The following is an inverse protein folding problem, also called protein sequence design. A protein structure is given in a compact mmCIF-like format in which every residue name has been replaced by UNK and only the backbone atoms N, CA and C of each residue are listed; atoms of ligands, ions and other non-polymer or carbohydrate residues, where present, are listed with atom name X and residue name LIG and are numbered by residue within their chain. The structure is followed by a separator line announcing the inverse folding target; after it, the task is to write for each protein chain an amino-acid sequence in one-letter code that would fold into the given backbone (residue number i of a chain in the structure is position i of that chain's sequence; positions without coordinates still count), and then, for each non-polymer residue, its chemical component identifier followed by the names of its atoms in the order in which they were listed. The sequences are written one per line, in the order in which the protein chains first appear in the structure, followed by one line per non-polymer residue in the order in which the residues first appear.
data_IF_794146977725
#
_entry.id   IF_794146977725
#
_cell.length_a   1.000
_cell.length_b   1.000
_cell.length_c   1.000
_cell.angle_alpha   90.00
_cell.angle_beta   90.00
_cell.angle_gamma   90.00
#
_symmetry.space_group_name_H-M   'P 1'
#
loop_
_entity.id
_entity.type
_entity.pdbx_description
1 polymer ?
#
# COMPACT_ATOMS: atom_id res chain seq x y z
N UNK A 1 29.79 -24.05 -25.88
CA UNK A 1 30.03 -23.21 -24.25
C UNK A 1 31.05 -23.85 -23.74
N UNK A 2 32.18 -23.08 -22.95
CA UNK A 2 32.55 -23.99 -21.96
C UNK A 2 31.57 -23.49 -20.39
N UNK A 3 32.09 -24.93 -19.36
CA UNK A 3 31.03 -24.63 -18.15
C UNK A 3 31.37 -23.51 -17.11
N UNK A 4 32.49 -22.91 -17.12
CA UNK A 4 32.91 -21.71 -16.46
C UNK A 4 32.18 -20.80 -17.19
N UNK A 5 31.86 -20.62 -18.43
CA UNK A 5 31.18 -19.48 -19.25
C UNK A 5 29.57 -19.69 -19.01
N UNK A 6 29.22 -20.68 -18.88
CA UNK A 6 27.82 -21.13 -18.94
C UNK A 6 27.71 -20.90 -17.25
N UNK A 7 28.06 -20.98 -16.17
CA UNK A 7 28.15 -20.45 -14.58
C UNK A 7 28.03 -18.96 -14.83
N UNK A 8 28.93 -18.34 -15.41
CA UNK A 8 28.97 -17.19 -15.51
C UNK A 8 27.93 -16.52 -15.72
N UNK A 9 27.34 -16.71 -17.19
CA UNK A 9 25.93 -16.23 -17.87
C UNK A 9 24.60 -16.47 -17.06
N UNK A 10 25.14 -17.99 -16.17
CA UNK A 10 23.64 -17.72 -15.07
C UNK A 10 23.65 -17.33 -14.45
N UNK A 11 24.98 -16.78 -13.76
CA UNK A 11 25.26 -15.70 -12.62
C UNK A 11 24.65 -14.18 -12.79
N UNK A 12 25.32 -13.58 -14.06
CA UNK A 12 24.64 -12.91 -14.78
C UNK A 12 23.23 -12.43 -15.22
N UNK A 13 22.56 -13.48 -15.28
CA UNK A 13 21.11 -13.33 -15.87
C UNK A 13 20.24 -13.72 -14.18
N UNK A 14 20.94 -13.63 -13.10
CA UNK A 14 20.63 -13.62 -11.82
C UNK A 14 20.76 -12.55 -11.07
N UNK A 15 21.75 -11.82 -11.26
CA UNK A 15 21.87 -10.25 -10.84
C UNK A 15 21.06 -9.35 -12.01
N UNK A 16 20.48 -9.64 -12.91
CA UNK A 16 19.54 -8.90 -13.54
C UNK A 16 17.89 -9.16 -13.04
N UNK A 17 17.81 -10.36 -13.26
CA UNK A 17 16.78 -10.77 -12.74
C UNK A 17 16.30 -10.05 -11.30
N UNK A 18 17.36 -10.12 -10.61
CA UNK A 18 16.75 -9.34 -8.78
C UNK A 18 16.72 -7.80 -9.26
N UNK A 19 17.97 -7.79 -9.88
CA UNK A 19 17.37 -5.81 -10.17
C UNK A 19 16.37 -5.55 -10.61
N UNK A 20 15.72 -5.95 -11.94
CA UNK A 20 14.32 -5.72 -12.55
C UNK A 20 12.80 -6.23 -11.61
N UNK A 21 13.32 -7.24 -10.28
CA UNK A 21 12.34 -7.36 -9.70
C UNK A 21 12.29 -6.15 -8.41
N UNK A 22 13.27 -6.15 -7.84
CA UNK A 22 13.43 -4.79 -6.93
C UNK A 22 12.92 -3.89 -7.56
N UNK A 23 13.36 -3.35 -8.68
CA UNK A 23 12.70 -1.98 -9.61
C UNK A 23 10.77 -2.36 -9.16
N UNK A 24 10.70 -3.38 -9.61
CA UNK A 24 9.14 -3.58 -10.18
C UNK A 24 8.49 -3.36 -8.95
N UNK A 25 8.79 -3.88 -7.56
CA UNK A 25 8.31 -3.93 -6.19
C UNK A 25 8.51 -2.44 -5.90
N UNK A 26 9.38 -1.77 -5.86
CA UNK A 26 9.44 -0.46 -5.60
C UNK A 26 8.34 0.39 -6.47
N UNK A 27 8.07 0.56 -7.66
CA UNK A 27 6.82 0.81 -8.57
C UNK A 27 5.71 0.45 -8.23
N UNK A 28 5.64 -1.00 -7.71
CA UNK A 28 4.27 -1.31 -7.61
C UNK A 28 3.77 -0.81 -6.25
N UNK A 29 4.76 -0.86 -5.11
CA UNK A 29 4.81 -0.35 -3.72
C UNK A 29 4.09 1.39 -4.08
N UNK A 30 4.69 2.07 -4.70
CA UNK A 30 4.03 3.75 -4.95
C UNK A 30 2.69 3.31 -6.08
N UNK A 31 2.29 2.62 -6.52
CA UNK A 31 1.13 2.69 -7.30
C UNK A 31 0.13 2.58 -6.33
N UNK A 32 0.00 1.50 -5.42
CA UNK A 32 -0.72 1.20 -4.70
C UNK A 32 -0.79 2.06 -3.37
N UNK A 33 -0.06 2.58 -3.41
CA UNK A 33 -0.45 4.09 -2.40
C UNK A 33 -1.33 4.71 -3.06
N UNK A 34 -0.93 5.52 -4.34
CA UNK A 34 -1.46 6.35 -5.00
C UNK A 34 -2.83 5.71 -5.38
N UNK A 35 -3.41 4.49 -5.65
CA UNK A 35 -4.65 3.77 -5.62
C UNK A 35 -5.30 3.71 -4.74
N UNK A 36 -4.45 3.73 -3.37
CA UNK A 36 -5.65 3.55 -2.14
C UNK A 36 -5.88 5.58 -1.79
N UNK A 37 -5.24 6.35 -1.69
CA UNK A 37 -5.13 7.65 -1.57
C UNK A 37 -6.76 7.82 -2.98
N UNK A 38 -6.82 7.44 -3.89
CA UNK A 38 -8.16 7.70 -4.81
C UNK A 38 -9.18 6.88 -4.58
N UNK A 39 -9.08 6.07 -4.01
CA UNK A 39 -10.35 4.99 -3.01
C UNK A 39 -10.74 5.82 -2.29
N UNK A 40 -9.63 6.10 -0.80
CA UNK A 40 -10.18 7.27 -0.27
C UNK A 40 -10.73 8.44 -0.34
N UNK A 41 -10.37 9.31 -1.74
CA UNK A 41 -11.13 10.27 -1.29
C UNK A 41 -12.14 10.50 -2.26
N UNK A 42 -12.53 9.06 -3.28
CA UNK A 42 -13.81 8.79 -3.74
C UNK A 42 -14.96 8.54 -2.35
N UNK A 43 -14.29 7.85 -1.24
CA UNK A 43 -15.21 7.32 -0.43
C UNK A 43 -15.29 8.93 1.02
N UNK A 44 -14.45 10.00 0.58
CA UNK A 44 -14.41 10.47 1.88
C UNK A 44 -15.35 11.44 2.00
N UNK A 45 -16.65 11.55 0.90
CA UNK A 45 -17.59 12.08 1.23
C UNK A 45 -18.94 11.35 1.65
N UNK A 46 -18.89 9.76 1.35
CA UNK A 46 -19.47 8.87 2.45
C UNK A 46 -19.75 9.19 4.04
N UNK A 47 -18.90 9.77 4.50
CA UNK A 47 -18.60 9.50 5.72
C UNK A 47 -19.69 11.11 6.26
N UNK A 48 -20.73 11.33 6.22
CA UNK A 48 -21.59 12.39 6.54
C UNK A 48 -21.27 13.44 7.65
N UNK A 49 -21.67 14.74 7.40
CA UNK A 49 -21.47 15.76 8.72
C UNK A 49 -21.10 15.52 10.07
N UNK A 50 -21.74 14.24 10.58
CA UNK A 50 -21.84 14.06 11.70
C UNK A 50 -21.26 12.63 12.02
N UNK A 51 -20.47 12.85 12.20
CA UNK A 51 -19.95 11.20 12.74
C UNK A 51 -18.92 11.25 13.85
N UNK A 52 -19.49 10.79 14.85
CA UNK A 52 -18.92 10.73 16.11
C UNK A 52 -18.01 9.44 16.00
N UNK A 53 -16.46 9.69 16.68
CA UNK A 53 -15.86 8.50 16.89
C UNK A 53 -15.25 8.24 18.41
N UNK A 54 -15.44 7.10 18.69
CA UNK A 54 -15.64 6.80 20.79
C UNK A 54 -15.09 5.77 21.02
N UNK A 55 -14.35 6.13 22.27
CA UNK A 55 -13.21 5.30 22.81
C UNK A 55 -11.55 5.47 21.97
N UNK A 56 -10.81 4.10 22.01
CA UNK A 56 -9.25 4.50 21.66
C UNK A 56 -9.80 2.49 21.23
N UNK A 57 -8.74 2.39 20.21
CA UNK A 57 -9.47 1.43 19.26
C UNK A 57 -8.59 0.74 18.10
N UNK A 58 -8.56 -0.18 17.24
CA UNK A 58 -8.01 -0.30 16.29
C UNK A 58 -8.41 1.00 14.60
N UNK A 59 -9.70 0.77 14.82
CA UNK A 59 -10.05 1.62 13.79
C UNK A 59 -9.70 3.14 13.30
N UNK A 60 -9.33 3.62 11.98
CA UNK A 60 -8.85 5.34 12.03
C UNK A 60 -10.63 5.89 11.71
N UNK A 61 -10.91 6.80 12.84
CA UNK A 61 -12.10 7.60 12.25
C UNK A 61 -11.50 8.38 10.74
N UNK A 62 -12.68 8.38 10.47
CA UNK A 62 -12.81 9.14 9.14
C UNK A 62 -12.58 10.82 9.10
N UNK A 63 -12.98 11.62 10.40
CA UNK A 63 -12.80 13.05 10.23
C UNK A 63 -11.73 13.41 10.16
N UNK A 64 -10.76 13.09 12.15
CA UNK A 64 -9.92 13.54 12.90
C UNK A 64 -8.51 12.59 13.08
N UNK A 65 -8.42 11.05 12.17
CA UNK A 65 -7.42 10.91 12.21
C UNK A 65 -6.95 9.83 13.49
N UNK A 66 -7.93 9.95 14.46
CA UNK A 66 -7.50 9.00 15.63
C UNK A 66 -7.93 7.32 15.40
N UNK A 67 -7.35 6.66 16.14
CA UNK A 67 -7.73 5.39 16.39
C UNK A 67 -9.01 5.34 17.44
N UNK A 68 -10.00 4.30 17.15
CA UNK A 68 -11.20 4.50 17.86
C UNK A 68 -12.04 3.16 18.22
N UNK A 69 -12.95 2.96 18.88
CA UNK A 69 -13.20 1.50 19.14
C UNK A 69 -14.15 1.47 18.00
N UNK A 70 -14.98 2.44 17.90
CA UNK A 70 -16.47 2.43 17.64
C UNK A 70 -16.31 3.63 16.47
N UNK A 71 -17.18 3.59 15.41
CA UNK A 71 -17.64 4.74 14.18
C UNK A 71 -19.22 4.77 14.58
N UNK A 72 -20.02 5.54 15.26
CA UNK A 72 -21.29 6.01 14.80
C UNK A 72 -21.65 7.29 14.26
N UNK A 73 -22.35 7.11 13.22
CA UNK A 73 -23.47 7.85 12.79
C UNK A 73 -24.44 8.90 13.50
N UNK A 74 -24.19 9.81 14.03
CA UNK A 74 -25.38 10.75 14.42
C UNK A 74 -26.67 11.55 13.42
N UNK A 75 -27.47 10.36 13.57
CA UNK A 75 -28.21 10.88 12.43
C UNK A 75 -29.43 11.71 13.74
#
# INVERSE_FOLDING_TARGET
MNLKKKIWVIGLFLVIATAVSFHINTEKSRLDALMFENVEALASDEWGPNVDCVGSGSLDCPRIHVKVYFIANAR
#
